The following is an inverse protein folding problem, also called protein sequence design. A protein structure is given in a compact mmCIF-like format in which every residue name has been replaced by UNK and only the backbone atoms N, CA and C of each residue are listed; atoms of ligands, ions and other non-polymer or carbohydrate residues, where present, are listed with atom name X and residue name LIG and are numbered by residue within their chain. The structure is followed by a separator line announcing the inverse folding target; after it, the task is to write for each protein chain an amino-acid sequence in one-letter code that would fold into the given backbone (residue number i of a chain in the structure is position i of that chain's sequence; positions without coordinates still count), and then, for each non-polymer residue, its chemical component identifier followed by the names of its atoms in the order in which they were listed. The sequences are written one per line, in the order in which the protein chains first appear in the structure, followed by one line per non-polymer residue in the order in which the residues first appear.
data_IF_110483175827
#
_entry.id   IF_110483175827
#
_cell.length_a   1.000
_cell.length_b   1.000
_cell.length_c   1.000
_cell.angle_alpha   90.00
_cell.angle_beta   90.00
_cell.angle_gamma   90.00
#
_symmetry.space_group_name_H-M   'P 1'
#
loop_
_entity.id
_entity.type
_entity.pdbx_description
1 polymer ?
#
# COMPACT_ATOMS: atom_id res chain seq x y z
N UNK A 1 22.58 2.43 -7.39
CA UNK A 1 24.27 2.36 -8.17
C UNK A 1 24.76 1.48 -8.73
N UNK A 2 23.85 0.72 -9.44
CA UNK A 2 23.68 -0.54 -10.02
C UNK A 2 23.13 -0.10 -11.47
N UNK A 3 22.32 0.60 -11.57
CA UNK A 3 20.82 0.63 -12.17
C UNK A 3 21.40 2.31 -12.78
N UNK A 4 20.69 2.53 -14.13
CA UNK A 4 20.73 3.90 -14.68
C UNK A 4 19.08 4.20 -14.84
N UNK A 5 18.11 3.25 -14.91
CA UNK A 5 16.52 3.80 -14.41
C UNK A 5 15.88 3.20 -13.51
N UNK A 6 15.21 4.14 -13.22
CA UNK A 6 13.71 3.59 -12.09
C UNK A 6 12.79 3.48 -13.35
N UNK A 7 11.97 2.39 -12.77
CA UNK A 7 10.42 2.60 -13.59
C UNK A 7 9.03 2.76 -11.89
N UNK A 8 8.97 3.47 -12.36
CA UNK A 8 7.30 3.88 -11.11
C UNK A 8 6.21 3.04 -11.65
N UNK A 9 6.49 1.76 -11.65
CA UNK A 9 5.23 1.08 -12.24
C UNK A 9 4.09 0.95 -11.01
N UNK A 10 4.07 2.16 -9.92
CA UNK A 10 2.94 1.59 -8.75
C UNK A 10 2.29 0.03 -8.79
N UNK A 11 2.53 -0.98 -9.29
CA UNK A 11 1.80 -2.02 -9.43
C UNK A 11 1.23 -2.69 -7.99
N UNK A 12 1.92 -2.51 -6.71
CA UNK A 12 1.83 -3.33 -5.66
C UNK A 12 1.84 -1.84 -4.77
N UNK A 13 0.13 -2.06 -4.10
CA UNK A 13 0.26 -1.30 -2.67
C UNK A 13 0.97 -2.20 -1.66
N UNK A 14 1.68 -1.39 -1.02
CA UNK A 14 2.23 -2.02 0.74
C UNK A 14 1.24 -1.58 1.53
N UNK A 15 0.69 -2.56 2.38
CA UNK A 15 -0.49 -2.64 3.16
C UNK A 15 0.37 -3.31 4.25
N UNK A 16 0.19 -2.86 5.21
CA UNK A 16 0.63 -2.83 6.76
C UNK A 16 0.00 -2.99 7.82
N UNK A 17 -0.59 -4.09 8.22
CA UNK A 17 -1.87 -4.36 9.58
C UNK A 17 -1.26 -4.22 10.91
N UNK A 18 -1.75 -3.11 11.63
CA UNK A 18 -1.85 -3.75 13.17
C UNK A 18 -3.09 -4.54 13.58
N UNK A 19 -2.62 -6.04 14.32
CA UNK A 19 -3.63 -6.64 14.82
C UNK A 19 -3.50 -7.06 16.19
N UNK A 20 -4.78 -7.11 16.70
CA UNK A 20 -4.46 -7.53 18.32
C UNK A 20 -6.03 -8.97 18.41
N UNK A 21 -5.56 -9.42 19.32
CA UNK A 21 -6.25 -10.62 19.89
C UNK A 21 -7.50 -10.16 20.49
N UNK A 22 -8.45 -10.38 19.87
CA UNK A 22 -10.20 -10.01 20.29
C UNK A 22 -9.66 -11.07 21.80
N UNK A 23 -9.36 -11.96 22.22
CA UNK A 23 -9.25 -12.77 23.74
C UNK A 23 -9.26 -11.52 24.17
N UNK A 24 -8.06 -11.52 24.25
CA UNK A 24 -7.22 -9.93 24.50
C UNK A 24 -7.65 -8.79 25.00
N UNK A 25 -8.46 -8.71 23.54
CA UNK A 25 -9.22 -6.98 23.88
C UNK A 25 -10.41 -7.14 25.12
N UNK A 26 -11.40 -8.79 25.12
CA UNK A 26 -12.20 -8.71 26.04
C UNK A 26 -12.13 -8.97 27.41
N UNK A 27 -10.54 -9.09 27.45
CA UNK A 27 -10.09 -9.24 29.16
C UNK A 27 -9.81 -7.93 29.73
N UNK A 28 -9.82 -6.98 28.65
CA UNK A 28 -9.54 -5.36 29.43
C UNK A 28 -11.16 -4.89 29.41
N UNK A 29 -11.05 -3.81 30.44
CA UNK A 29 -11.63 -2.53 30.86
C UNK A 29 -12.29 -1.78 29.16
N UNK A 30 -13.24 -1.05 29.57
CA UNK A 30 -13.47 -0.37 28.61
C UNK A 30 -12.60 0.81 27.77
N UNK A 31 -12.36 1.28 28.96
CA UNK A 31 -11.08 2.20 29.11
C UNK A 31 -9.98 1.50 28.71
N UNK A 32 -9.24 0.63 29.24
CA UNK A 32 -8.02 0.27 28.46
C UNK A 32 -8.50 -0.19 27.23
N UNK A 33 -9.24 -0.67 26.40
CA UNK A 33 -9.37 -1.16 24.90
C UNK A 33 -9.31 0.50 24.29
N UNK A 34 -10.38 1.54 25.45
CA UNK A 34 -10.08 2.90 24.41
C UNK A 34 -8.65 3.10 24.03
N UNK A 35 -7.74 3.30 25.40
CA UNK A 35 -6.40 3.43 25.62
C UNK A 35 -5.52 2.61 24.13
N UNK A 36 -5.98 1.55 23.99
CA UNK A 36 -5.41 0.83 22.53
C UNK A 36 -5.79 1.11 21.82
N UNK A 37 -7.08 1.42 21.45
CA UNK A 37 -7.07 2.02 19.90
C UNK A 37 -6.76 3.48 19.49
N UNK A 38 -7.06 3.81 20.51
CA UNK A 38 -6.20 5.74 20.83
C UNK A 38 -4.43 5.90 20.19
N UNK A 39 -3.97 4.42 21.39
CA UNK A 39 -2.51 4.25 20.60
C UNK A 39 -2.59 3.84 19.56
N UNK A 40 -3.32 3.16 18.81
CA UNK A 40 -2.80 2.54 17.40
C UNK A 40 -3.36 3.51 16.39
N UNK A 41 -3.85 4.04 16.55
CA UNK A 41 -4.91 5.22 15.74
C UNK A 41 -3.41 6.09 15.57
N UNK A 42 -2.70 6.75 17.09
CA UNK A 42 -1.63 7.37 16.78
C UNK A 42 -0.78 6.79 16.02
N UNK A 43 0.00 5.66 16.78
CA UNK A 43 0.80 4.68 15.68
C UNK A 43 0.85 4.71 14.09
N UNK A 44 -0.45 4.32 13.43
CA UNK A 44 -0.79 4.15 12.27
C UNK A 44 -1.03 5.87 11.26
N UNK A 45 -1.17 7.12 12.09
CA UNK A 45 -0.84 8.62 11.72
C UNK A 45 1.06 9.05 11.53
N UNK A 46 1.50 8.74 12.88
CA UNK A 46 3.36 8.15 12.71
C UNK A 46 3.78 7.52 11.66
N UNK A 47 3.20 6.55 10.97
CA UNK A 47 4.27 5.31 10.53
C UNK A 47 3.79 5.83 8.97
N UNK A 48 2.47 6.49 8.89
CA UNK A 48 2.11 7.63 7.67
C UNK A 48 3.20 8.28 7.24
N UNK A 49 3.17 9.49 7.77
CA UNK A 49 3.87 10.31 7.97
C UNK A 49 5.22 9.86 7.77
N UNK A 50 5.78 8.86 8.71
CA UNK A 50 7.06 8.82 8.48
C UNK A 50 7.71 7.81 6.91
N UNK A 51 6.85 7.04 6.76
CA UNK A 51 6.52 6.52 5.07
C UNK A 51 6.94 7.22 4.13
N UNK A 52 5.83 8.66 4.22
CA UNK A 52 5.94 9.82 3.26
C UNK A 52 7.08 10.02 3.07
N UNK A 53 7.53 10.76 4.55
CA UNK A 53 8.94 11.55 4.45
C UNK A 53 10.04 10.56 3.92
N UNK A 54 10.15 9.18 4.21
CA UNK A 54 11.14 8.42 4.02
C UNK A 54 11.54 8.12 2.28
N UNK A 55 9.76 7.98 1.92
CA UNK A 55 9.70 7.85 -0.05
C UNK A 55 10.19 8.91 -0.76
N UNK A 56 9.87 10.27 -0.29
CA UNK A 56 10.52 11.45 -0.67
C UNK A 56 12.21 11.90 -0.12
N UNK A 57 12.67 11.28 0.34
CA UNK A 57 13.68 10.84 0.86
C UNK A 57 14.48 10.09 -0.17
N UNK A 58 14.23 9.17 -0.34
CA UNK A 58 14.66 7.97 -1.00
C UNK A 58 14.68 8.37 -2.73
N UNK A 59 13.33 8.84 -2.84
CA UNK A 59 13.75 9.55 -4.26
C UNK A 59 14.36 10.53 -4.41
N UNK A 60 14.57 11.66 -3.92
CA UNK A 60 15.70 12.45 -3.68
C UNK A 60 17.24 11.89 -3.91
N UNK A 61 17.34 10.56 -2.61
CA UNK A 61 18.72 9.91 -2.91
C UNK A 61 19.09 9.39 -4.28
N UNK A 62 17.76 8.94 -5.15
CA UNK A 62 18.03 8.12 -6.51
C UNK A 62 18.50 8.85 -7.47
N UNK A 63 17.58 10.61 -7.36
CA UNK A 63 17.87 11.64 -8.65
C UNK A 63 19.41 11.45 -8.26
N UNK A 64 19.61 12.14 -7.12
CA UNK A 64 21.08 12.31 -6.61
C UNK A 64 22.34 11.76 -7.60
N UNK A 65 22.18 10.19 -7.06
CA UNK A 65 22.77 9.47 -7.85
C UNK A 65 23.38 9.58 -9.63
N UNK A 66 22.24 10.44 -9.95
CA UNK A 66 21.90 10.44 -11.54
C UNK A 66 21.53 9.33 -12.27
N UNK A 67 20.52 8.69 -11.29
CA UNK A 67 19.71 7.60 -12.27
C UNK A 67 18.24 7.95 -12.54
N UNK A 68 18.08 8.16 -13.44
CA UNK A 68 16.83 8.51 -14.29
C UNK A 68 15.52 8.00 -13.80
N UNK A 69 14.60 8.71 -13.18
CA UNK A 69 13.01 8.14 -12.78
C UNK A 69 12.15 7.83 -13.91
N UNK A 70 11.70 7.39 -14.54
CA UNK A 70 10.75 7.15 -15.46
C UNK A 70 9.42 6.82 -14.95
N UNK A 71 8.14 8.05 -15.53
CA UNK A 71 6.84 7.64 -15.03
C UNK A 71 6.23 6.70 -16.14
N UNK A 72 5.22 6.30 -16.12
CA UNK A 72 4.17 5.67 -16.86
C UNK A 72 3.40 6.74 -17.32
N UNK A 73 3.30 6.77 -18.75
CA UNK A 73 2.00 7.20 -19.17
C UNK A 73 0.56 6.54 -18.24
N UNK A 74 -0.60 7.14 -19.25
CA UNK A 74 -1.84 6.62 -18.52
C UNK A 74 -1.90 5.38 -19.48
N UNK A 75 -1.47 5.30 -20.94
CA UNK A 75 -1.55 4.81 -21.85
C UNK A 75 -1.07 3.49 -21.44
N UNK A 76 0.20 3.24 -21.35
CA UNK A 76 0.91 2.34 -20.54
C UNK A 76 0.08 1.54 -18.93
N UNK A 77 -0.20 2.22 -18.23
CA UNK A 77 -0.83 1.85 -17.10
C UNK A 77 -2.09 0.86 -17.57
N UNK A 78 -3.23 1.60 -18.89
CA UNK A 78 -4.46 1.13 -19.23
C UNK A 78 -3.93 -0.22 -19.77
N UNK A 79 -2.85 -0.13 -20.36
CA UNK A 79 -2.65 -1.69 -21.60
C UNK A 79 -2.34 -2.26 -20.36
N UNK A 80 -1.22 -2.35 -19.23
CA UNK A 80 -0.51 -3.15 -18.09
C UNK A 80 -2.05 -3.57 -17.57
N UNK A 81 -3.13 -2.84 -17.11
CA UNK A 81 -4.59 -3.42 -16.61
C UNK A 81 -5.09 -4.32 -17.85
N UNK A 82 -5.35 -3.71 -19.03
CA UNK A 82 -5.88 -4.73 -19.43
C UNK A 82 -4.95 -6.41 -20.07
N UNK A 83 -3.98 -6.00 -19.96
CA UNK A 83 -3.55 -7.21 -19.84
C UNK A 83 -3.49 -8.48 -18.63
N UNK A 84 -3.42 -7.43 -17.25
CA UNK A 84 -3.90 -8.56 -16.27
C UNK A 84 -5.38 -8.71 -15.81
N UNK A 85 -6.23 -8.29 -17.55
CA UNK A 85 -7.06 -8.94 -16.67
C UNK A 85 -7.73 -10.67 -16.49
N UNK A 86 -6.80 -11.47 -17.04
CA UNK A 86 -7.04 -12.66 -16.71
C UNK A 86 -6.55 -13.33 -15.41
N UNK A 87 -6.00 -12.34 -14.65
CA UNK A 87 -5.45 -12.29 -13.12
C UNK A 87 -6.61 -12.24 -12.88
N UNK A 88 -7.38 -10.66 -12.67
CA UNK A 88 -8.72 -10.60 -12.27
C UNK A 88 -9.73 -11.60 -11.96
N UNK A 89 -9.66 -12.43 -13.28
CA UNK A 89 -10.95 -13.56 -13.34
C UNK A 89 -10.32 -14.75 -12.43
N UNK A 90 -9.09 -14.90 -12.00
CA UNK A 90 -8.47 -15.96 -11.24
C UNK A 90 -9.02 -15.45 -9.86
N UNK A 91 -8.42 -14.47 -10.02
CA UNK A 91 -8.82 -13.85 -8.16
C UNK A 91 -10.55 -14.03 -7.86
N UNK A 92 -11.31 -13.48 -8.85
CA UNK A 92 -12.98 -13.54 -8.71
C UNK A 92 -13.25 -15.06 -7.91
N UNK A 93 -12.98 -16.11 -8.34
CA UNK A 93 -12.78 -17.64 -8.16
C UNK A 93 -12.70 -17.65 -6.79
N UNK A 94 -12.01 -17.07 -6.11
CA UNK A 94 -11.12 -17.46 -4.60
C UNK A 94 -11.89 -15.68 -3.92
N UNK A 95 -12.22 -14.75 -4.42
CA UNK A 95 -12.82 -13.76 -3.55
C UNK A 95 -14.12 -13.37 -4.45
N UNK A 96 -15.06 -12.91 -4.00
CA UNK A 96 -15.83 -12.19 -4.25
C UNK A 96 -16.06 -11.30 -5.15
N UNK A 97 -16.67 -11.47 -6.50
CA UNK A 97 -16.40 -10.29 -7.54
C UNK A 97 -17.18 -9.16 -7.00
N UNK A 98 -17.81 -8.72 -6.10
CA UNK A 98 -18.29 -7.35 -5.46
C UNK A 98 -16.91 -6.92 -4.74
N UNK A 99 -16.32 -7.55 -4.18
CA UNK A 99 -14.74 -6.93 -3.39
C UNK A 99 -13.71 -6.41 -4.75
N UNK A 100 -13.61 -7.54 -5.55
CA UNK A 100 -12.77 -7.18 -6.80
C UNK A 100 -13.40 -6.21 -6.90
N UNK A 101 -14.71 -6.22 -7.81
CA UNK A 101 -14.92 -4.34 -8.27
C UNK A 101 -14.71 -3.39 -7.87
N UNK A 102 -14.96 -3.06 -5.93
CA UNK A 102 -14.97 -2.60 -5.76
C UNK A 102 -13.42 -1.94 -5.26
N UNK A 103 -12.68 -3.05 -5.10
CA UNK A 103 -10.89 -2.94 -5.94
C UNK A 103 -10.82 -1.74 -6.84
N UNK A 104 -11.13 -2.57 -7.92
CA UNK A 104 -10.70 -1.67 -9.28
C UNK A 104 -11.34 -0.05 -9.05
N UNK A 105 -12.81 -0.38 -8.59
CA UNK A 105 -13.33 1.34 -8.73
C UNK A 105 -12.85 2.59 -7.98
N UNK A 106 -11.77 2.27 -7.50
CA UNK A 106 -10.87 3.27 -6.80
C UNK A 106 -10.31 4.33 -6.77
#
# INVERSE_FOLDING_TARGET
EQQDYVVETNHLPHLISLIVSEAFMKGLTDEQQQIIREAAETAKQYARKQADERIASKIKTIEDSGTQIITLSDEVHEQIRKECQPIYESIEKNVSSDIVEAYLTQ
#
